data_IF_248816751898
#
_entry.id   IF_248816751898
#
_cell.length_a   1.000
_cell.length_b   1.000
_cell.length_c   1.000
_cell.angle_alpha   90.00
_cell.angle_beta   90.00
_cell.angle_gamma   90.00
#
_symmetry.space_group_name_H-M   'P 1'
#
loop_
_entity.id
_entity.type
_entity.pdbx_description
1 polymer ?
#
# COMPACT_ATOMS: atom_id res chain seq x y z
N UNK A 1 -32.61 79.87 7.24
CA UNK A 1 -31.68 79.69 6.52
C UNK A 1 -31.82 78.14 6.28
N UNK A 2 -32.72 77.81 5.37
CA UNK A 2 -32.41 77.07 4.44
C UNK A 2 -31.63 76.49 4.06
N UNK A 3 -31.42 75.38 3.55
CA UNK A 3 -31.74 74.17 2.39
C UNK A 3 -31.77 72.39 2.95
N UNK A 4 -33.18 72.25 2.51
CA UNK A 4 -33.60 71.17 1.35
C UNK A 4 -32.83 70.25 1.50
N UNK A 5 -33.38 69.02 2.21
CA UNK A 5 -32.74 67.71 1.91
C UNK A 5 -33.18 67.40 0.64
N UNK A 6 -33.02 66.40 -0.80
CA UNK A 6 -32.88 66.20 -1.86
C UNK A 6 -32.97 64.58 -1.56
N UNK A 7 -34.03 64.04 -1.85
CA UNK A 7 -34.37 62.70 -2.21
C UNK A 7 -33.70 62.08 -3.68
N UNK A 8 -33.47 60.81 -3.57
CA UNK A 8 -32.73 60.37 -4.88
C UNK A 8 -33.72 59.16 -4.94
N UNK A 9 -34.54 59.37 -6.43
CA UNK A 9 -35.55 58.10 -6.51
C UNK A 9 -34.60 56.60 -6.54
N UNK A 10 -35.30 55.41 -6.13
CA UNK A 10 -34.66 54.12 -6.73
C UNK A 10 -35.51 53.97 -8.31
N UNK A 11 -34.43 53.40 -8.88
CA UNK A 11 -34.83 52.39 -10.12
C UNK A 11 -35.04 50.85 -9.76
N UNK A 12 -35.78 50.78 -10.35
CA UNK A 12 -37.01 49.24 -10.09
C UNK A 12 -36.29 48.26 -10.20
N UNK A 13 -36.67 46.71 -9.80
CA UNK A 13 -36.21 45.62 -9.90
C UNK A 13 -36.29 44.87 -11.22
N UNK A 14 -35.62 44.21 -11.99
CA UNK A 14 -35.69 43.31 -13.21
C UNK A 14 -35.17 42.36 -12.74
N UNK A 15 -35.81 40.95 -12.03
CA UNK A 15 -35.84 39.79 -11.46
C UNK A 15 -35.65 38.84 -12.80
N UNK A 16 -34.42 38.50 -13.19
CA UNK A 16 -34.39 37.10 -13.44
C UNK A 16 -34.54 36.12 -13.29
N UNK A 17 -35.04 34.87 -14.68
CA UNK A 17 -35.40 34.00 -13.33
C UNK A 17 -34.49 32.91 -12.96
N UNK A 18 -34.21 32.16 -11.63
CA UNK A 18 -33.39 31.46 -10.51
C UNK A 18 -33.26 29.90 -11.80
N UNK A 19 -32.29 29.27 -12.20
CA UNK A 19 -32.97 27.45 -13.05
C UNK A 19 -33.40 27.02 -11.96
N UNK A 20 -34.28 26.12 -12.00
CA UNK A 20 -34.94 25.02 -11.63
C UNK A 20 -34.06 23.53 -12.11
N UNK A 21 -34.13 22.59 -10.83
CA UNK A 21 -33.56 21.52 -10.87
C UNK A 21 -34.21 20.68 -12.12
N UNK A 22 -34.69 20.68 -13.20
CA UNK A 22 -35.28 19.65 -13.87
C UNK A 22 -35.00 20.27 -15.42
N UNK A 23 -33.59 20.88 -16.11
CA UNK A 23 -32.49 20.82 -17.13
C UNK A 23 -31.50 20.47 -17.31
N UNK A 24 -31.47 19.04 -17.53
CA UNK A 24 -30.00 18.26 -17.79
C UNK A 24 -30.45 16.61 -17.64
N UNK A 25 -31.10 16.63 -18.62
CA UNK A 25 -31.53 15.13 -19.39
C UNK A 25 -32.03 15.61 -20.69
N UNK A 26 -30.89 14.92 -21.47
CA UNK A 26 -31.46 15.58 -23.52
C UNK A 26 -30.28 16.33 -24.20
N UNK A 27 -29.04 15.05 -24.27
CA UNK A 27 -27.92 15.87 -25.14
C UNK A 27 -27.67 14.30 -25.55
N UNK A 28 -28.46 13.37 -26.71
CA UNK A 28 -27.79 12.74 -27.53
C UNK A 28 -27.87 13.00 -28.74
N UNK A 29 -26.69 12.33 -29.67
CA UNK A 29 -26.84 12.56 -31.11
C UNK A 29 -25.40 12.82 -31.82
N UNK A 30 -24.34 12.70 -31.53
CA UNK A 30 -23.80 12.61 -33.15
C UNK A 30 -22.82 10.89 -33.45
N UNK A 31 -23.53 10.08 -34.61
CA UNK A 31 -23.65 10.40 -35.63
C UNK A 31 -22.90 9.81 -36.67
N UNK A 32 -22.93 8.37 -36.25
CA UNK A 32 -22.46 7.41 -37.69
C UNK A 32 -23.50 6.64 -38.27
N UNK A 33 -24.18 6.75 -39.34
CA UNK A 33 -24.81 5.77 -40.21
C UNK A 33 -24.18 4.72 -40.81
N UNK A 34 -23.55 3.50 -40.79
CA UNK A 34 -23.20 3.19 -41.61
C UNK A 34 -24.41 1.58 -41.91
N UNK A 35 -24.63 1.67 -42.97
CA UNK A 35 -26.05 0.46 -43.60
C UNK A 35 -25.75 -1.24 -43.33
N UNK A 36 -26.30 -1.57 -43.14
CA UNK A 36 -26.61 -3.27 -43.21
C UNK A 36 -27.01 -3.66 -44.70
N UNK A 37 -25.94 -4.19 -45.24
CA UNK A 37 -26.29 -4.89 -46.16
C UNK A 37 -25.76 -6.69 -46.05
N UNK A 38 -26.61 -7.82 -46.22
CA UNK A 38 -26.50 -9.00 -46.15
C UNK A 38 -26.16 -9.32 -47.41
N UNK A 39 -24.50 -10.76 -47.16
CA UNK A 39 -24.36 -11.62 -48.09
C UNK A 39 -23.04 -12.24 -47.56
N UNK A 40 -23.14 -13.32 -47.41
CA UNK A 40 -21.71 -14.20 -46.39
C UNK A 40 -20.83 -14.02 -47.18
N UNK A 41 -19.67 -14.37 -46.17
CA UNK A 41 -17.90 -14.47 -46.29
C UNK A 41 -17.49 -14.13 -44.66
N UNK A 42 -17.06 -15.28 -44.69
CA UNK A 42 -16.10 -14.96 -43.17
C UNK A 42 -14.36 -14.02 -43.57
N UNK A 43 -14.71 -12.73 -43.10
CA UNK A 43 -13.63 -11.95 -43.16
C UNK A 43 -12.89 -11.65 -41.57
N UNK A 44 -12.25 -12.12 -41.47
CA UNK A 44 -10.96 -11.82 -40.33
C UNK A 44 -10.75 -10.64 -39.51
N UNK A 45 -11.06 -9.88 -38.73
CA UNK A 45 -10.92 -8.60 -38.11
C UNK A 45 -9.92 -9.18 -37.37
N UNK A 46 -8.24 -8.61 -38.16
CA UNK A 46 -7.26 -8.10 -36.93
C UNK A 46 -7.49 -7.03 -36.50
N UNK A 47 -7.96 -7.07 -35.12
CA UNK A 47 -7.74 -5.86 -34.40
C UNK A 47 -6.68 -5.31 -33.87
N UNK A 48 -5.73 -4.19 -34.13
CA UNK A 48 -4.72 -4.06 -33.42
C UNK A 48 -4.76 -3.54 -32.28
N UNK A 49 -4.21 -4.45 -31.40
CA UNK A 49 -3.92 -4.65 -29.73
C UNK A 49 -3.78 -3.17 -29.35
N UNK A 50 -4.75 -2.82 -28.86
CA UNK A 50 -4.27 -1.85 -27.38
C UNK A 50 -5.13 -2.50 -26.55
N UNK A 51 -4.02 -3.28 -25.89
CA UNK A 51 -4.45 -3.79 -24.39
C UNK A 51 -3.78 -2.89 -23.35
N UNK A 52 -4.58 -1.95 -23.52
CA UNK A 52 -4.28 -1.07 -22.29
C UNK A 52 -5.18 -2.20 -21.11
N UNK A 53 -4.56 -2.37 -20.41
CA UNK A 53 -5.00 -3.50 -19.38
C UNK A 53 -5.65 -1.91 -18.37
N UNK A 54 -7.34 -2.20 -17.98
CA UNK A 54 -7.82 -1.19 -17.58
C UNK A 54 -7.68 -1.17 -15.91
N UNK A 55 -7.14 0.69 -15.75
CA UNK A 55 -7.07 0.94 -14.01
C UNK A 55 -8.40 0.00 -13.60
N UNK A 56 -8.13 -1.05 -12.29
CA UNK A 56 -9.13 -2.53 -12.23
C UNK A 56 -10.06 -1.19 -11.47
N UNK A 57 -11.17 -1.90 -11.62
CA UNK A 57 -13.06 -0.71 -11.32
C UNK A 57 -12.90 -0.55 -9.85
N UNK A 58 -12.85 0.67 -9.66
CA UNK A 58 -12.51 0.74 -7.85
C UNK A 58 -13.36 0.22 -7.41
N UNK A 59 -14.11 -0.40 -7.59
CA UNK A 59 -15.33 -1.45 -6.79
C UNK A 59 -15.09 -2.92 -7.07
N UNK A 60 -14.72 -2.94 -8.35
CA UNK A 60 -14.05 -4.89 -8.13
C UNK A 60 -13.50 -5.52 -6.86
N UNK A 61 -13.56 -6.77 -6.24
CA UNK A 61 -12.81 -8.01 -5.73
C UNK A 61 -11.31 -8.28 -6.45
N UNK A 62 -10.60 -8.34 -5.55
CA UNK A 62 -9.31 -8.85 -5.74
C UNK A 62 -9.27 -10.08 -5.41
N UNK A 63 -9.14 -11.55 -6.39
CA UNK A 63 -8.63 -12.94 -5.84
C UNK A 63 -8.10 -12.91 -4.18
N UNK A 64 -8.88 -13.98 -4.09
CA UNK A 64 -7.58 -14.03 -2.18
C UNK A 64 -7.20 -15.36 -2.55
N UNK A 65 -7.31 -16.24 -3.22
CA UNK A 65 -6.88 -17.50 -3.52
C UNK A 65 -5.49 -17.31 -4.74
N UNK A 66 -4.50 -18.15 -4.25
CA UNK A 66 -3.28 -17.80 -4.88
C UNK A 66 -2.07 -18.37 -4.85
N UNK A 67 -1.17 -18.74 -5.65
CA UNK A 67 0.36 -19.26 -5.35
C UNK A 67 1.21 -18.13 -4.60
N UNK A 68 0.89 -16.88 -4.61
CA UNK A 68 0.93 -15.71 -3.56
C UNK A 68 0.35 -15.07 -2.91
N UNK A 69 0.56 -14.67 -1.60
CA UNK A 69 -0.85 -13.69 -1.02
C UNK A 69 -1.27 -12.52 -2.21
N UNK A 70 -2.14 -12.10 -2.22
CA UNK A 70 -2.37 -10.83 -3.08
C UNK A 70 -1.86 -9.55 -2.14
N UNK A 71 -2.02 -8.45 -2.50
CA UNK A 71 -1.52 -7.21 -1.89
C UNK A 71 0.06 -7.06 -1.94
N UNK A 72 1.02 -7.44 -2.89
CA UNK A 72 2.25 -7.52 -2.99
C UNK A 72 2.42 -7.27 -4.40
N UNK A 73 2.38 -7.54 -5.59
CA UNK A 73 2.40 -7.45 -6.87
C UNK A 73 1.09 -6.91 -7.29
N UNK A 74 0.19 -7.55 -6.55
CA UNK A 74 -1.79 -6.67 -7.09
C UNK A 74 -1.31 -5.34 -7.29
N UNK A 75 -1.77 -4.95 -8.37
CA UNK A 75 -1.76 -2.99 -8.08
C UNK A 75 -2.59 -2.50 -6.91
N UNK A 76 -1.57 -1.37 -6.79
CA UNK A 76 -1.55 -0.79 -5.66
C UNK A 76 -2.93 0.10 -5.23
N UNK A 77 -3.30 -0.28 -4.57
CA UNK A 77 -4.65 0.50 -3.95
C UNK A 77 -4.96 1.34 -3.34
N UNK A 78 -5.64 2.64 -2.87
CA UNK A 78 -5.60 4.06 -2.67
C UNK A 78 -5.53 4.19 -1.25
N UNK A 79 -5.84 3.27 -0.36
CA UNK A 79 -5.97 2.69 1.03
C UNK A 79 -5.27 2.45 2.19
N UNK A 80 -4.71 1.90 2.97
CA UNK A 80 -3.94 1.27 3.84
C UNK A 80 -4.46 1.51 5.11
N UNK A 81 -4.75 0.22 5.94
CA UNK A 81 -4.70 0.37 7.91
C UNK A 81 -3.81 -1.27 7.37
N UNK A 82 -2.73 -0.83 8.18
CA UNK A 82 -1.33 -1.66 8.62
C UNK A 82 -1.64 -2.10 9.92
N UNK A 83 -1.80 -3.22 10.34
CA UNK A 83 -2.03 -3.34 12.22
C UNK A 83 -0.26 -4.87 12.33
N UNK A 84 0.57 -4.84 13.15
CA UNK A 84 0.86 -5.69 13.96
C UNK A 84 0.44 -6.08 15.06
N UNK A 85 0.61 -7.38 15.32
CA UNK A 85 -0.23 -8.27 16.89
C UNK A 85 0.95 -8.85 17.75
N UNK A 86 0.67 -8.83 18.68
CA UNK A 86 1.86 -9.54 19.41
C UNK A 86 0.70 -11.02 19.80
N UNK A 87 0.71 -12.49 19.82
CA UNK A 87 0.46 -13.35 20.58
C UNK A 87 0.50 -13.55 21.65
N UNK A 88 -0.74 -13.41 21.91
CA UNK A 88 -0.80 -13.24 23.71
C UNK A 88 -1.17 -15.02 24.48
N UNK A 89 -1.78 -15.79 23.72
CA UNK A 89 -1.66 -17.60 23.87
C UNK A 89 -0.43 -18.01 23.73
N UNK A 90 -0.36 -18.88 24.35
CA UNK A 90 0.63 -19.98 24.32
C UNK A 90 0.58 -21.24 24.03
N UNK A 91 -0.52 -21.32 23.23
CA UNK A 91 -0.93 -22.69 22.79
C UNK A 91 -0.92 -22.72 21.14
N UNK A 92 -0.22 -23.54 20.59
CA UNK A 92 0.41 -23.79 19.31
C UNK A 92 -1.02 -24.14 18.55
N UNK A 93 -1.74 -24.96 19.25
CA UNK A 93 -3.03 -25.91 18.77
C UNK A 93 -4.26 -23.95 18.68
N UNK A 94 -4.33 -23.55 19.29
CA UNK A 94 -4.80 -22.53 19.42
C UNK A 94 -4.87 -20.71 18.26
N UNK A 95 -3.31 -20.83 18.37
CA UNK A 95 -3.04 -20.07 16.98
C UNK A 95 -3.52 -20.01 15.74
N UNK A 96 -3.52 -22.26 15.85
CA UNK A 96 -3.25 -22.58 14.23
C UNK A 96 -4.99 -22.52 13.69
N UNK A 97 -5.77 -22.66 14.85
CA UNK A 97 -7.41 -22.46 14.99
C UNK A 97 -7.76 -20.58 14.47
N UNK A 98 -6.99 -19.90 14.99
CA UNK A 98 -7.14 -18.64 14.82
C UNK A 98 -6.79 -18.52 13.68
N UNK A 99 -5.36 -18.79 12.83
CA UNK A 99 -5.16 -18.05 11.70
C UNK A 99 -6.01 -19.25 10.84
N UNK A 100 -6.95 -20.05 10.76
CA UNK A 100 -7.73 -20.81 10.35
C UNK A 100 -9.42 -20.28 10.03
N UNK A 101 -9.78 -19.83 11.36
CA UNK A 101 -10.72 -18.42 11.29
C UNK A 101 -10.31 -16.89 10.73
N UNK A 102 -9.13 -16.43 10.81
CA UNK A 102 -8.63 -15.46 10.02
C UNK A 102 -8.63 -15.40 8.56
N UNK A 103 -8.33 -16.83 8.16
CA UNK A 103 -8.26 -16.93 6.76
C UNK A 103 -9.74 -17.05 6.31
N UNK A 104 -10.78 -17.54 6.96
CA UNK A 104 -11.86 -17.14 6.58
C UNK A 104 -12.91 -16.82 6.47
N UNK A 105 -12.20 -14.83 7.40
CA UNK A 105 -12.88 -14.07 7.60
C UNK A 105 -12.48 -13.18 6.56
N UNK A 106 -10.96 -13.30 6.23
CA UNK A 106 -10.41 -12.66 4.70
C UNK A 106 -10.93 -12.79 3.49
N UNK A 107 -10.89 -14.26 3.42
CA UNK A 107 -12.03 -14.41 1.86
C UNK A 107 -13.01 -14.34 1.84
N UNK A 108 -14.56 -14.13 3.09
CA UNK A 108 -15.40 -13.44 2.83
C UNK A 108 -15.25 -11.86 2.17
N UNK A 109 -14.31 -10.80 3.55
CA UNK A 109 -14.35 -9.58 3.38
C UNK A 109 -13.85 -9.43 2.34
N UNK A 110 -12.68 -9.92 1.88
CA UNK A 110 -11.70 -9.66 0.59
C UNK A 110 -13.40 -9.81 -1.17
N UNK A 111 -14.40 -10.41 -0.35
CA UNK A 111 -14.64 -10.75 -1.61
C UNK A 111 -16.48 -9.29 -1.51
N UNK A 112 -16.12 -8.82 -0.08
CA UNK A 112 -17.09 -7.47 0.31
C UNK A 112 -18.36 -8.36 1.22
N UNK A 113 -18.31 -9.58 1.39
CA UNK A 113 -19.17 -10.04 2.50
C UNK A 113 -18.78 -9.87 4.21
N UNK A 114 -20.10 -9.60 4.45
CA UNK A 114 -19.75 -9.80 6.32
C UNK A 114 -19.31 -11.26 6.90
N UNK A 115 -18.36 -11.61 7.97
CA UNK A 115 -17.56 -12.36 8.69
C UNK A 115 -18.95 -13.00 9.30
N UNK A 116 -18.22 -14.21 9.28
CA UNK A 116 -19.55 -15.71 9.89
C UNK A 116 -21.12 -15.41 9.01
N UNK A 117 -21.85 -15.80 9.88
CA UNK A 117 -23.40 -15.21 10.17
C UNK A 117 -23.88 -14.01 9.65
N UNK A 118 -23.34 -12.89 9.82
CA UNK A 118 -23.11 -11.79 9.34
C UNK A 118 -23.47 -10.76 10.42
N UNK A 119 -23.39 -9.53 10.22
CA UNK A 119 -23.39 -8.04 11.01
C UNK A 119 -25.00 -7.80 11.56
N UNK A 120 -25.92 -9.16 11.07
CA UNK A 120 -27.62 -8.62 11.26
C UNK A 120 -28.64 -10.07 11.29
N UNK A 121 -29.51 -10.22 12.24
CA UNK A 121 -30.36 -11.01 11.32
C UNK A 121 -30.23 -12.53 12.57
N UNK A 122 -29.10 -12.33 12.81
CA UNK A 122 -28.59 -13.76 13.97
C UNK A 122 -30.09 -13.54 15.04
N UNK A 123 -29.38 -14.70 16.49
CA UNK A 123 -30.10 -14.47 18.10
C UNK A 123 -29.85 -13.45 18.28
N UNK A 124 -30.80 -12.57 18.88
CA UNK A 124 -31.23 -11.55 19.27
C UNK A 124 -29.67 -11.51 20.74
N UNK A 125 -29.55 -12.11 21.45
CA UNK A 125 -29.14 -12.41 22.41
C UNK A 125 -27.46 -12.96 22.14
N UNK A 126 -27.22 -13.04 21.00
CA UNK A 126 -25.74 -12.93 20.50
C UNK A 126 -24.90 -11.83 20.09
N UNK A 127 -23.96 -11.62 20.24
CA UNK A 127 -23.36 -10.01 19.57
C UNK A 127 -23.24 -10.66 18.50
N UNK A 128 -23.30 -9.99 17.21
CA UNK A 128 -23.23 -10.24 15.64
C UNK A 128 -21.37 -10.89 15.39
N UNK A 129 -21.39 -11.72 14.08
CA UNK A 129 -20.07 -12.25 14.07
C UNK A 129 -19.20 -11.05 12.91
N UNK A 130 -20.19 -10.17 12.64
CA UNK A 130 -19.24 -8.74 11.72
C UNK A 130 -19.56 -7.51 12.78
N UNK A 131 -19.06 -6.77 12.97
CA UNK A 131 -19.70 -5.38 12.89
C UNK A 131 -20.25 -4.76 12.21
N UNK A 132 -20.29 -4.87 11.43
CA UNK A 132 -21.44 -4.07 10.33
C UNK A 132 -21.05 -3.11 9.95
N UNK A 133 -19.99 -1.95 10.02
CA UNK A 133 -19.62 -0.54 9.53
C UNK A 133 -19.10 -0.41 8.18
N UNK A 134 -19.24 -1.92 7.49
CA UNK A 134 -18.92 -2.25 6.18
C UNK A 134 -19.95 -2.37 5.34
N UNK A 135 -20.96 -2.71 5.76
CA UNK A 135 -22.84 -2.85 5.44
C UNK A 135 -22.95 -2.02 4.40
N UNK A 136 -23.64 -2.53 3.01
CA UNK A 136 -23.50 -1.46 1.80
C UNK A 136 -22.32 -1.14 0.82
N UNK A 137 -20.91 -1.33 1.70
CA UNK A 137 -20.10 -1.07 0.73
C UNK A 137 -19.48 -2.17 -0.43
N UNK A 138 -18.66 -1.83 -1.20
CA UNK A 138 -18.44 -2.36 -2.26
C UNK A 138 -16.99 -3.61 -1.80
N UNK A 139 -16.48 -4.26 -2.26
CA UNK A 139 -15.45 -4.89 -2.22
C UNK A 139 -14.05 -4.13 -2.13
N UNK A 140 -13.74 -3.20 -3.36
CA UNK A 140 -13.23 -2.09 -3.22
C UNK A 140 -11.53 -2.50 -3.11
N UNK A 141 -11.42 -3.63 -3.94
CA UNK A 141 -9.89 -4.02 -4.39
C UNK A 141 -9.44 -4.26 -2.56
N UNK A 142 -9.68 -4.91 -1.90
CA UNK A 142 -9.75 -5.46 -0.49
C UNK A 142 -8.49 -6.60 -1.02
N UNK A 143 -7.57 -6.54 -0.20
CA UNK A 143 -6.21 -7.37 -0.01
C UNK A 143 -6.02 -7.51 1.56
N UNK A 144 -6.11 -8.38 1.98
CA UNK A 144 -5.27 -8.79 3.50
C UNK A 144 -4.06 -9.82 3.13
N UNK A 145 -2.95 -9.37 3.47
CA UNK A 145 -1.88 -9.75 3.53
C UNK A 145 -1.16 -10.39 4.99
N UNK A 146 -1.05 -11.33 5.31
CA UNK A 146 -0.42 -11.85 6.45
C UNK A 146 0.99 -11.94 6.71
N UNK A 147 2.16 -11.31 7.21
CA UNK A 147 3.23 -11.77 7.85
C UNK A 147 3.67 -11.99 9.39
N UNK A 148 4.85 -12.97 9.27
CA UNK A 148 5.15 -13.69 10.74
C UNK A 148 6.51 -12.64 11.07
N UNK A 149 6.63 -12.14 12.13
CA UNK A 149 7.47 -11.55 13.14
C UNK A 149 8.83 -12.34 13.28
N UNK A 150 10.25 -12.17 13.49
CA UNK A 150 10.88 -12.87 14.42
C UNK A 150 10.54 -13.38 15.65
N UNK A 151 9.85 -12.52 16.58
CA UNK A 151 9.38 -12.85 17.72
C UNK A 151 8.46 -14.22 18.00
N UNK A 152 7.74 -14.73 17.13
CA UNK A 152 6.88 -15.46 16.88
C UNK A 152 7.69 -16.81 16.72
N UNK A 153 8.90 -16.91 16.21
CA UNK A 153 9.94 -17.92 16.08
C UNK A 153 10.98 -17.81 17.76
N UNK A 154 11.01 -16.96 18.54
CA UNK A 154 10.79 -17.23 19.73
C UNK A 154 11.55 -18.36 20.27
N UNK A 155 12.33 -18.76 20.85
CA UNK A 155 12.60 -19.98 22.13
C UNK A 155 11.78 -20.18 22.98
N UNK A 156 11.05 -21.78 22.87
CA UNK A 156 10.40 -21.69 23.79
C UNK A 156 8.77 -21.47 23.71
N UNK A 157 8.16 -20.65 22.59
CA UNK A 157 6.85 -20.30 21.94
C UNK A 157 5.68 -21.15 21.92
N UNK A 158 6.13 -21.54 20.54
CA UNK A 158 5.22 -22.95 19.51
C UNK A 158 5.86 -23.26 18.65
N UNK A 159 7.33 -23.90 19.38
CA UNK A 159 8.22 -24.79 18.76
C UNK A 159 8.10 -24.62 17.15
N UNK A 160 8.65 -23.60 16.63
CA UNK A 160 8.97 -22.86 15.25
C UNK A 160 10.55 -22.14 15.59
N UNK A 161 11.20 -22.08 16.66
CA UNK A 161 12.99 -21.47 16.70
C UNK A 161 13.54 -22.05 15.62
N UNK A 162 13.63 -23.56 15.04
CA UNK A 162 13.85 -23.89 13.88
C UNK A 162 13.57 -23.56 12.70
N UNK A 163 12.37 -23.45 12.87
CA UNK A 163 11.44 -22.74 11.10
C UNK A 163 11.90 -21.42 11.03
N UNK A 164 12.64 -20.44 11.92
CA UNK A 164 12.31 -19.06 11.51
C UNK A 164 13.96 -18.98 10.32
N UNK A 165 13.21 -18.48 9.04
CA UNK A 165 14.33 -18.25 7.72
C UNK A 165 14.94 -17.36 8.52
N UNK A 166 16.61 -17.90 7.50
CA UNK A 166 17.75 -16.62 7.63
C UNK A 166 17.68 -15.69 7.41
N UNK A 167 16.73 -15.69 6.17
CA UNK A 167 16.59 -14.45 5.20
C UNK A 167 15.44 -13.37 6.16
N UNK A 168 14.86 -13.45 7.44
CA UNK A 168 14.00 -12.98 8.42
C UNK A 168 15.46 -13.07 9.71
N UNK A 169 16.31 -11.83 9.47
CA UNK A 169 17.57 -11.57 10.12
C UNK A 169 16.79 -10.06 10.79
N UNK A 170 17.03 -9.81 11.89
CA UNK A 170 17.12 -8.69 12.26
C UNK A 170 17.53 -7.60 11.63
N UNK A 171 17.15 -6.79 11.53
CA UNK A 171 17.51 -5.37 11.22
C UNK A 171 18.56 -4.70 11.64
N UNK A 172 19.75 -4.43 11.60
CA UNK A 172 21.19 -3.34 12.20
C UNK A 172 20.52 -2.50 12.38
N UNK A 173 20.82 -1.71 13.44
CA UNK A 173 20.51 -0.40 13.77
C UNK A 173 21.44 0.52 12.53
N UNK A 174 20.72 1.51 11.62
CA UNK A 174 21.10 2.89 10.80
C UNK A 174 21.47 4.10 11.57
N UNK A 175 22.16 4.61 11.29
CA UNK A 175 22.34 5.55 11.24
C UNK A 175 21.10 6.61 11.29
N UNK A 176 20.77 7.60 12.56
CA UNK A 176 19.33 8.27 11.89
C UNK A 176 17.99 7.68 12.61
N UNK A 177 18.52 6.34 12.96
CA UNK A 177 17.38 5.82 13.61
C UNK A 177 17.13 6.28 14.98
N UNK A 178 15.42 6.59 15.52
CA UNK A 178 15.28 7.10 16.28
C UNK A 178 13.60 6.48 16.32
N UNK A 179 13.98 4.93 16.80
CA UNK A 179 12.74 3.88 16.85
C UNK A 179 12.35 3.84 17.88
N UNK A 180 11.00 4.50 17.59
CA UNK A 180 9.67 3.80 18.82
C UNK A 180 9.30 2.34 19.07
N UNK A 181 10.12 1.75 20.36
CA UNK A 181 9.63 0.53 20.63
C UNK A 181 8.44 0.39 20.37
N UNK A 182 7.30 0.93 20.66
CA UNK A 182 5.66 0.75 20.91
C UNK A 182 5.27 0.53 19.80
N UNK A 183 5.44 1.49 18.51
CA UNK A 183 5.79 1.41 16.62
C UNK A 183 6.21 0.82 16.32
N UNK A 184 6.87 -0.45 17.01
CA UNK A 184 7.65 -1.11 15.87
C UNK A 184 7.63 -2.46 16.36
N UNK A 185 8.28 -3.86 15.62
CA UNK A 185 7.87 -5.04 16.12
C UNK A 185 6.44 -5.61 15.85
N UNK A 186 6.36 -6.85 16.07
CA UNK A 186 4.82 -7.45 16.36
C UNK A 186 5.27 -9.04 15.73
N UNK A 187 4.18 -9.63 16.60
CA UNK A 187 4.56 -11.52 16.18
C UNK A 187 3.89 -11.94 14.86
N UNK A 188 2.97 -10.79 14.48
CA UNK A 188 2.09 -11.18 13.58
C UNK A 188 2.00 -9.63 12.69
N UNK A 189 1.94 -9.38 11.38
CA UNK A 189 1.38 -8.27 10.89
C UNK A 189 0.17 -8.78 9.68
N UNK A 190 -1.06 -7.87 9.58
CA UNK A 190 -2.12 -7.65 8.11
C UNK A 190 -1.84 -6.36 7.91
N UNK A 191 -1.40 -6.46 6.76
CA UNK A 191 -1.68 -5.23 5.72
C UNK A 191 -2.91 -5.15 4.97
N UNK A 192 -4.10 -4.38 5.48
CA UNK A 192 -5.00 -4.14 4.68
C UNK A 192 -5.00 -3.24 3.86
N UNK A 193 -5.15 -3.38 2.18
CA UNK A 193 -5.07 -2.39 1.43
C UNK A 193 -6.76 -2.54 0.87
N UNK A 194 -7.39 -1.09 0.78
CA UNK A 194 -8.76 -1.32 -0.39
C UNK A 194 -8.48 0.20 -1.22
N UNK A 195 -9.49 0.69 -1.66
CA UNK A 195 -9.67 2.03 -2.24
C UNK A 195 -10.81 2.81 -1.35
N UNK A 196 -11.22 2.32 -0.52
CA UNK A 196 -11.93 2.72 0.53
C UNK A 196 -11.57 2.27 1.65
N UNK A 197 -10.82 3.75 2.87
CA UNK A 197 -10.42 3.48 3.72
C UNK A 197 -11.65 2.47 4.65
N UNK A 198 -12.75 2.68 5.11
CA UNK A 198 -13.51 2.06 5.99
C UNK A 198 -13.26 0.78 5.88
N UNK A 199 -13.74 0.34 4.52
CA UNK A 199 -13.53 -1.32 4.09
C UNK A 199 -12.24 -1.89 4.69
N UNK A 200 -11.21 -1.40 4.73
CA UNK A 200 -9.89 -1.69 5.35
C UNK A 200 -9.89 -1.53 6.54
N UNK A 201 -10.16 -0.24 7.49
CA UNK A 201 -10.41 -0.51 8.67
C UNK A 201 -11.40 -1.30 9.17
N UNK A 202 -12.59 -1.73 8.78
CA UNK A 202 -13.67 -2.64 9.15
C UNK A 202 -12.60 -3.83 9.24
N UNK A 203 -11.73 -4.29 8.06
CA UNK A 203 -11.50 -5.63 8.18
C UNK A 203 -10.09 -6.10 9.23
N UNK A 204 -9.54 -4.65 9.88
CA UNK A 204 -8.50 -5.01 10.58
C UNK A 204 -9.51 -5.03 12.13
N UNK A 205 -10.58 -4.00 11.83
CA UNK A 205 -11.73 -4.24 13.43
C UNK A 205 -12.01 -5.67 13.45
N UNK A 206 -12.28 -6.54 12.30
CA UNK A 206 -13.07 -7.67 12.73
C UNK A 206 -11.89 -9.06 12.64
N UNK A 207 -10.48 -9.17 12.18
CA UNK A 207 -9.61 -9.90 12.82
C UNK A 207 -9.27 -9.39 14.10
N UNK A 208 -8.80 -8.12 14.35
CA UNK A 208 -9.06 -7.76 15.76
C UNK A 208 -10.07 -8.23 16.91
N UNK A 209 -11.18 -8.33 16.05
CA UNK A 209 -12.46 -9.37 17.30
C UNK A 209 -12.07 -10.28 16.95
N UNK A 210 -12.15 -11.11 16.27
CA UNK A 210 -11.64 -12.68 16.06
C UNK A 210 -10.97 -13.15 17.32
N UNK A 211 -9.64 -12.46 16.96
CA UNK A 211 -8.27 -12.85 18.25
C UNK A 211 -8.34 -12.54 19.31
N UNK A 212 -9.18 -11.80 19.83
CA UNK A 212 -9.46 -10.86 21.02
C UNK A 212 -8.89 -12.44 22.41
N UNK A 213 -8.12 -12.37 23.28
CA UNK A 213 -8.03 -13.22 24.08
C UNK A 213 -6.76 -13.88 23.54
N UNK A 214 -6.36 -14.29 22.10
CA UNK A 214 -4.45 -14.75 21.60
C UNK A 214 -4.43 -13.87 20.88
N UNK A 215 -4.68 -12.74 20.44
CA UNK A 215 -4.12 -11.90 20.19
C UNK A 215 -3.86 -10.36 20.83
N UNK A 216 -3.21 -9.26 20.49
CA UNK A 216 -3.56 -8.24 20.63
C UNK A 216 -2.83 -7.31 19.59
N UNK A 217 -3.42 -6.20 19.43
CA UNK A 217 -2.91 -4.85 18.66
C UNK A 217 -1.37 -4.43 19.13
N UNK A 218 -0.54 -4.76 19.07
CA UNK A 218 0.24 -3.96 19.04
C UNK A 218 0.74 -2.23 18.59
N UNK A 219 0.51 -2.28 17.08
CA UNK A 219 0.25 -0.82 16.67
C UNK A 219 -0.15 -0.93 15.29
N UNK A 220 -0.83 0.41 15.09
CA UNK A 220 -1.68 0.26 13.64
C UNK A 220 -1.14 1.46 13.06
N UNK A 221 -1.30 1.79 11.64
CA UNK A 221 -0.82 2.86 11.14
C UNK A 221 -1.80 2.91 10.12
N UNK A 222 -2.97 4.17 9.78
CA UNK A 222 -3.69 4.13 8.80
C UNK A 222 -2.62 5.07 7.64
N UNK A 223 -3.05 5.03 6.46
CA UNK A 223 -2.11 5.13 5.48
C UNK A 223 -3.11 5.76 4.54
N UNK A 224 -2.70 6.91 3.29
CA UNK A 224 -4.11 7.57 2.67
C UNK A 224 -2.90 7.77 1.29
N UNK A 225 -3.02 7.57 0.33
CA UNK A 225 -2.37 8.10 -1.16
C UNK A 225 -1.25 6.99 -0.90
N UNK A 226 -1.62 6.31 -2.34
CA UNK A 226 -0.16 5.37 -2.51
C UNK A 226 1.14 6.54 -2.39
N UNK A 227 2.04 6.24 -2.21
CA UNK A 227 3.28 6.42 -2.74
C UNK A 227 4.09 5.48 -3.45
N UNK A 228 3.75 4.28 -3.86
CA UNK A 228 4.22 3.61 -5.39
C UNK A 228 2.90 2.68 -5.95
N UNK A 229 3.60 2.62 -6.76
CA UNK A 229 2.85 1.89 -8.31
C UNK A 229 3.84 0.50 -8.44
N UNK A 230 2.39 -0.73 -8.59
CA UNK A 230 2.89 -1.96 -9.30
C UNK A 230 2.18 -1.48 -10.93
N UNK A 231 1.89 -0.93 -11.27
CA UNK A 231 1.42 -0.63 -12.96
C UNK A 231 1.67 0.47 -12.95
N UNK A 232 2.57 0.27 -13.97
CA UNK A 232 3.56 1.79 -14.51
C UNK A 232 3.04 2.26 -15.63
N UNK A 233 1.86 1.89 -16.33
CA UNK A 233 1.46 2.96 -17.11
C UNK A 233 0.33 3.42 -16.53
N UNK A 234 0.35 3.67 -15.64
CA UNK A 234 -0.90 4.37 -15.08
C UNK A 234 0.02 5.81 -14.22
N UNK A 235 -0.57 7.02 -13.98
CA UNK A 235 0.16 8.13 -13.34
C UNK A 235 0.37 7.72 -12.02
N UNK A 236 2.01 8.13 -12.02
CA UNK A 236 2.51 8.26 -10.75
C UNK A 236 1.93 8.74 -9.73
N UNK A 237 1.87 8.17 -8.26
CA UNK A 237 1.20 9.36 -7.40
C UNK A 237 2.37 9.81 -6.92
N UNK A 238 2.10 11.22 -6.03
CA UNK A 238 2.30 12.03 -5.30
C UNK A 238 2.85 11.94 -4.09
N UNK A 239 4.33 11.55 -3.07
CA UNK A 239 4.37 12.04 -1.90
C UNK A 239 4.20 13.01 -1.27
N UNK A 240 4.11 13.20 0.19
CA UNK A 240 4.67 14.76 0.94
C UNK A 240 5.03 15.56 0.59
N UNK A 241 6.19 15.09 -0.10
CA UNK A 241 7.09 16.10 -0.36
C UNK A 241 6.93 16.88 -1.36
N UNK A 242 5.80 16.31 -2.25
CA UNK A 242 5.36 16.67 -3.40
C UNK A 242 6.03 16.53 -4.74
N UNK A 243 6.85 14.67 -4.70
CA UNK A 243 7.57 14.71 -5.96
C UNK A 243 6.95 13.04 -6.24
N UNK A 244 6.77 12.79 -7.57
CA UNK A 244 6.29 11.70 -7.98
C UNK A 244 7.02 10.17 -7.50
N UNK A 245 6.06 9.21 -6.68
CA UNK A 245 7.34 7.79 -5.87
C UNK A 245 6.21 6.45 -6.56
N UNK A 246 7.41 5.84 -7.16
CA UNK A 246 7.11 4.75 -7.91
C UNK A 246 7.36 4.71 -9.40
N UNK A 247 7.93 5.67 -9.48
CA UNK A 247 8.01 5.38 -11.50
C UNK A 247 9.59 4.17 -11.83
N UNK A 248 10.35 4.08 -11.01
CA UNK A 248 11.00 2.70 -11.25
C UNK A 248 10.72 1.85 -9.98
N UNK A 249 10.27 0.76 -10.25
CA UNK A 249 9.60 -0.19 -9.27
C UNK A 249 9.45 -1.25 -10.02
N UNK A 250 9.28 -2.61 -9.29
CA UNK A 250 8.90 -3.61 -10.00
C UNK A 250 7.16 -3.51 -10.25
N UNK A 251 7.11 -3.69 -11.76
CA UNK A 251 5.76 -4.12 -12.20
C UNK A 251 5.06 -5.43 -12.00
N UNK A 252 3.81 -5.60 -11.17
CA UNK A 252 3.20 -6.54 -10.82
C UNK A 252 2.96 -7.90 -12.40
N UNK A 253 3.44 -6.99 -13.41
CA UNK A 253 3.06 -7.96 -14.40
C UNK A 253 4.16 -8.47 -14.99
N UNK A 254 5.74 -7.88 -14.49
CA UNK A 254 7.19 -8.47 -14.85
C UNK A 254 7.07 -9.75 -13.68
N UNK A 255 6.64 -10.93 -14.13
CA UNK A 255 6.71 -12.47 -13.77
C UNK A 255 8.76 -12.62 -13.04
N UNK A 256 9.62 -12.15 -14.37
CA UNK A 256 11.00 -12.55 -14.07
C UNK A 256 11.61 -11.54 -13.45
N UNK A 257 11.33 -9.82 -13.17
CA UNK A 257 11.82 -9.45 -12.30
C UNK A 257 11.29 -9.87 -11.03
N UNK A 258 9.73 -9.96 -10.71
CA UNK A 258 8.89 -10.26 -9.10
C UNK A 258 9.86 -12.21 -8.43
N UNK A 259 9.87 -13.07 -9.62
CA UNK A 259 10.48 -14.66 -9.43
C UNK A 259 12.32 -14.26 -8.66
N UNK A 260 12.93 -13.08 -9.89
CA UNK A 260 14.06 -12.46 -8.91
C UNK A 260 14.29 -11.89 -8.01
N UNK A 261 13.93 -10.89 -7.66
CA UNK A 261 13.99 -10.13 -6.50
C UNK A 261 12.62 -9.75 -5.70
N UNK A 262 11.64 -10.96 -5.60
CA UNK A 262 10.20 -10.99 -4.35
C UNK A 262 10.05 -12.03 -4.09
N UNK A 263 9.85 -12.67 -4.84
CA UNK A 263 9.28 -14.02 -3.93
C UNK A 263 10.60 -15.15 -3.76
N UNK A 264 10.29 -15.59 -2.83
CA UNK A 264 10.88 -16.93 -2.51
C UNK A 264 10.95 -17.89 -3.40
N UNK A 265 12.26 -18.81 -3.82
CA UNK A 265 11.89 -19.59 -5.00
C UNK A 265 12.45 -20.88 -4.00
N UNK A 266 11.93 -22.52 -4.74
CA UNK A 266 12.22 -23.37 -3.66
C UNK A 266 13.65 -24.10 -3.73
N UNK A 267 14.40 -23.05 -3.95
CA UNK A 267 16.11 -23.57 -4.03
C UNK A 267 16.51 -22.87 -2.66
N UNK A 268 15.86 -21.56 -2.12
CA UNK A 268 16.08 -20.79 -1.24
C UNK A 268 15.65 -21.48 0.53
N UNK A 269 16.60 -21.19 1.26
CA UNK A 269 16.76 -22.24 2.36
C UNK A 269 15.78 -22.20 3.28
N UNK A 270 14.26 -21.75 2.38
CA UNK A 270 13.07 -21.99 3.74
C UNK A 270 12.20 -22.41 3.17
N UNK A 271 11.92 -23.94 3.05
CA UNK A 271 10.89 -24.76 2.62
C UNK A 271 9.19 -24.25 2.45
N UNK A 272 9.03 -23.68 3.99
CA UNK A 272 7.67 -23.47 4.25
C UNK A 272 7.31 -21.32 3.42
N UNK A 273 8.60 -21.14 3.37
CA UNK A 273 8.53 -19.74 2.40
C UNK A 273 8.25 -19.76 1.05
N UNK A 274 8.82 -20.84 0.45
CA UNK A 274 8.78 -20.98 -0.92
C UNK A 274 7.28 -20.45 -1.38
N UNK A 275 7.53 -19.15 -2.76
CA UNK A 275 6.45 -18.55 -2.83
C UNK A 275 5.97 -17.38 -2.12
N UNK A 276 6.35 -17.35 -0.92
CA UNK A 276 6.33 -15.80 0.24
C UNK A 276 7.47 -15.00 -0.15
N UNK A 277 7.22 -14.11 0.19
CA UNK A 277 8.38 -12.92 0.38
C UNK A 277 8.50 -12.03 1.33
N UNK A 278 9.51 -11.25 1.80
CA UNK A 278 10.09 -10.63 3.25
C UNK A 278 9.65 -9.18 2.91
N UNK A 279 8.88 -8.85 3.77
CA UNK A 279 8.34 -7.34 4.36
C UNK A 279 9.24 -6.91 4.97
N UNK A 280 9.37 -5.56 4.52
CA UNK A 280 10.24 -4.58 5.77
C UNK A 280 9.08 -3.14 5.75
N UNK A 281 9.12 -2.70 6.90
CA UNK A 281 7.73 -2.22 7.21
C UNK A 281 8.72 -0.80 8.08
N UNK A 282 8.86 0.85 7.26
CA UNK A 282 9.49 1.69 8.22
C UNK A 282 8.66 2.56 8.58
N UNK A 283 8.03 3.12 9.82
CA UNK A 283 7.25 4.59 9.64
C UNK A 283 8.26 5.89 9.76
N UNK A 284 8.20 6.09 8.15
CA UNK A 284 9.71 7.64 8.08
C UNK A 284 8.66 9.02 8.24
N UNK A 285 8.94 9.76 9.32
CA UNK A 285 8.57 11.01 9.48
C UNK A 285 9.19 11.47 8.67
N UNK A 286 8.21 12.58 8.10
CA UNK A 286 9.19 13.96 7.60
C UNK A 286 9.07 15.20 8.46
N UNK A 287 10.15 15.98 7.87
CA UNK A 287 10.04 17.41 8.21
C UNK A 287 9.61 18.72 7.46
N UNK A 288 8.01 18.30 7.45
CA UNK A 288 7.49 19.29 6.46
C UNK A 288 7.93 20.55 6.32
N UNK A 289 7.81 21.16 7.53
CA UNK A 289 8.47 22.65 8.00
C UNK A 289 9.88 22.49 7.21
N UNK A 290 10.53 21.70 7.38
CA UNK A 290 11.97 22.13 6.97
C UNK A 290 11.82 21.75 5.54
N UNK A 291 11.49 21.22 4.91
CA UNK A 291 11.22 20.78 3.92
C UNK A 291 10.75 21.70 2.58
N UNK A 292 9.60 22.37 3.18
CA UNK A 292 8.49 23.78 2.68
C UNK A 292 9.46 24.70 2.43
N UNK A 293 10.63 24.80 3.22
CA UNK A 293 11.32 26.11 3.01
C UNK A 293 12.84 25.98 2.20
N UNK A 294 12.71 24.88 1.75
CA UNK A 294 14.13 24.33 0.84
C UNK A 294 13.94 25.09 -0.64
N UNK A 295 14.92 25.55 -1.48
CA UNK A 295 14.58 25.95 -2.61
C UNK A 295 14.27 24.79 -3.31
N UNK A 296 13.36 25.44 -4.26
CA UNK A 296 13.13 24.06 -4.97
C UNK A 296 14.14 23.22 -5.75
N UNK A 297 15.56 24.00 -6.44
CA UNK A 297 16.70 23.47 -6.64
C UNK A 297 16.99 22.57 -5.93
N UNK A 298 17.39 22.68 -4.77
CA UNK A 298 18.24 21.90 -3.52
C UNK A 298 16.58 20.70 -3.28
N UNK A 299 15.58 20.93 -3.15
CA UNK A 299 14.49 19.63 -3.11
C UNK A 299 14.93 19.07 -4.48
N UNK A 300 15.06 19.44 -6.09
CA UNK A 300 15.32 18.61 -7.37
C UNK A 300 16.59 18.06 -6.90
N UNK A 301 17.85 18.69 -6.19
CA UNK A 301 19.18 18.25 -6.30
C UNK A 301 19.46 17.18 -5.40
N UNK A 302 18.33 16.71 -4.01
CA UNK A 302 18.26 15.76 -3.33
C UNK A 302 17.66 14.62 -3.76
N UNK A 303 16.95 14.53 -4.59
CA UNK A 303 16.33 13.23 -5.62
C UNK A 303 16.81 12.94 -6.23
N UNK A 304 17.77 13.93 -7.41
CA UNK A 304 18.06 13.72 -9.07
C UNK A 304 16.89 13.87 -9.78
N UNK A 305 15.68 14.01 -9.65
CA UNK A 305 14.74 14.24 -10.61
C UNK A 305 14.03 15.71 -10.47
N UNK A 306 13.56 16.40 -11.18
CA UNK A 306 12.77 17.42 -11.18
C UNK A 306 11.25 17.14 -10.51
N UNK A 307 10.74 18.09 -9.85
CA UNK A 307 9.61 17.94 -9.15
C UNK A 307 8.10 17.73 -9.59
N UNK A 308 8.34 18.34 -11.24
CA UNK A 308 7.10 18.88 -12.07
C UNK A 308 6.41 17.83 -12.54
N UNK A 309 7.45 17.01 -13.42
CA UNK A 309 7.34 15.87 -14.38
C UNK A 309 7.84 14.43 -13.86
N UNK A 310 9.18 15.09 -12.85
CA UNK A 310 10.26 13.52 -12.21
C UNK A 310 10.92 13.33 -13.30
N UNK A 311 11.06 13.47 -14.26
CA UNK A 311 12.24 13.33 -15.11
C UNK A 311 13.35 13.07 -14.26
N UNK A 312 14.33 12.52 -14.89
CA UNK A 312 15.92 12.39 -14.44
C UNK A 312 16.86 13.83 -14.92
N UNK A 313 17.50 14.00 -13.77
CA UNK A 313 18.66 15.47 -14.42
C UNK A 313 19.13 15.35 -15.66
N UNK A 314 19.04 16.40 -16.87
CA UNK A 314 19.38 15.68 -17.98
C UNK A 314 18.35 14.99 -19.14
N UNK A 315 17.29 15.36 -18.31
CA UNK A 315 16.09 13.92 -19.32
C UNK A 315 14.95 15.03 -19.42
N UNK A 316 13.76 14.43 -19.78
CA UNK A 316 12.27 15.17 -20.37
C UNK A 316 11.31 14.59 -20.35
N UNK A 317 11.36 12.76 -19.62
CA UNK A 317 10.45 12.62 -19.03
C UNK A 317 10.58 11.59 -17.86
N UNK A 318 9.58 11.67 -17.26
CA UNK A 318 9.35 10.35 -16.17
C UNK A 318 10.46 9.58 -16.26
N UNK A 319 10.00 8.48 -17.25
CA UNK A 319 9.99 7.41 -17.46
C UNK A 319 11.52 7.28 -18.50
N UNK A 320 12.15 8.28 -18.85
CA UNK A 320 13.37 8.42 -19.68
C UNK A 320 14.62 7.45 -18.21
N UNK A 321 15.51 7.17 -18.70
CA UNK A 321 16.49 6.22 -17.93
C UNK A 321 17.34 7.49 -17.34
N UNK A 322 17.76 7.54 -16.04
CA UNK A 322 18.48 7.88 -15.46
C UNK A 322 20.03 7.62 -16.10
N UNK A 323 20.53 9.16 -16.02
CA UNK A 323 22.29 8.92 -16.13
C UNK A 323 22.46 9.52 -14.48
N UNK A 324 23.30 8.44 -13.91
CA UNK A 324 23.30 8.18 -13.06
C UNK A 324 24.54 9.50 -11.85
N UNK A 325 25.76 9.54 -13.20
CA UNK A 325 26.57 10.23 -12.88
C UNK A 325 26.54 11.48 -13.22
N UNK A 326 25.27 12.73 -13.69
CA UNK A 326 24.28 13.76 -13.47
C UNK A 326 23.86 14.09 -12.39
N UNK A 327 23.36 13.09 -11.80
CA UNK A 327 22.88 13.34 -10.03
C UNK A 327 23.69 13.97 -9.08
N UNK A 328 23.78 14.55 -8.01
CA UNK A 328 24.42 14.56 -7.02
C UNK A 328 25.14 13.52 -6.42
N UNK A 329 26.62 13.08 -5.44
CA UNK A 329 26.30 12.11 -4.99
C UNK A 329 25.76 11.29 -4.28
N UNK A 330 25.31 12.38 -3.32
CA UNK A 330 24.62 12.66 -2.13
C UNK A 330 23.19 12.23 -2.48
N UNK A 331 22.45 12.37 -3.81
CA UNK A 331 21.05 12.44 -4.52
C UNK A 331 20.51 10.92 -3.85
N UNK A 332 19.27 10.73 -3.55
CA UNK A 332 18.67 9.77 -2.99
C UNK A 332 18.18 8.67 -4.16
N UNK A 333 17.69 9.07 -5.62
CA UNK A 333 17.82 8.29 -6.96
C UNK A 333 19.15 7.63 -7.29
N UNK A 334 20.10 8.20 -7.21
CA UNK A 334 21.56 7.68 -7.93
C UNK A 334 21.79 6.59 -6.86
N UNK A 335 21.91 7.32 -5.03
CA UNK A 335 22.08 6.04 -3.96
C UNK A 335 21.17 4.79 -4.05
N UNK A 336 19.84 4.83 -4.66
CA UNK A 336 19.16 3.94 -4.39
C UNK A 336 19.10 3.05 -5.48
N UNK A 337 19.83 3.79 -6.44
CA UNK A 337 18.86 2.98 -8.04
C UNK A 337 20.28 1.34 -7.85
N UNK A 338 19.62 0.58 -8.10
CA UNK A 338 19.99 -0.82 -8.89
C UNK A 338 21.88 -1.32 -8.87
N UNK A 339 22.17 -0.08 -9.67
CA UNK A 339 23.48 -0.22 -10.47
C UNK A 339 24.02 0.37 -9.42
N UNK A 340 23.65 1.30 -8.25
CA UNK A 340 24.84 1.53 -7.43
C UNK A 340 24.61 0.44 -5.95
N UNK A 341 23.94 -0.41 -6.01
CA UNK A 341 23.69 -1.58 -5.05
C UNK A 341 24.09 -2.94 -5.51
N UNK A 342 25.29 -3.07 -6.78
CA UNK A 342 25.22 -4.44 -7.01
C UNK A 342 23.94 -5.38 -7.71
N UNK A 343 22.93 -4.31 -7.81
CA UNK A 343 22.01 -5.26 -8.61
C UNK A 343 20.55 -5.00 -8.08
N UNK A 344 21.20 -4.95 -6.25
CA UNK A 344 19.41 -5.27 -5.05
C UNK A 344 18.49 -4.33 -5.87
N UNK A 345 17.71 -4.81 -5.50
CA UNK A 345 16.18 -4.33 -6.46
C UNK A 345 14.92 -4.85 -5.08
N UNK A 346 14.37 -4.18 -4.83
CA UNK A 346 12.98 -4.32 -3.96
C UNK A 346 11.70 -4.05 -4.29
N UNK A 347 10.38 -4.11 -4.61
CA UNK A 347 9.38 -3.90 -4.84
C UNK A 347 8.81 -2.68 -3.60
N UNK A 348 8.64 -1.80 -3.88
CA UNK A 348 8.00 -0.47 -3.29
C UNK A 348 6.59 -0.29 -2.94
N UNK A 349 5.86 -0.42 -1.74
CA UNK A 349 4.53 -0.46 -1.80
C UNK A 349 4.27 0.23 -0.51
N UNK A 350 4.39 1.70 -0.14
CA UNK A 350 4.39 2.09 0.71
C UNK A 350 3.44 3.04 0.64
N UNK A 351 3.27 3.63 1.73
CA UNK A 351 1.92 4.87 1.60
C UNK A 351 2.01 6.22 2.82
N UNK A 352 1.38 7.26 2.08
CA UNK A 352 1.99 8.43 3.08
C UNK A 352 0.76 8.19 4.44
N UNK A 353 1.22 9.33 5.08
CA UNK A 353 0.44 8.89 6.29
C UNK A 353 0.25 10.88 6.97
N UNK A 354 -0.53 10.79 8.39
CA UNK A 354 -0.70 11.98 8.64
C UNK A 354 -1.67 11.51 9.87
N UNK A 355 -0.87 11.72 11.18
CA UNK A 355 -1.77 11.39 12.31
C UNK A 355 -1.58 12.58 13.10
N UNK A 356 -2.10 13.43 12.52
CA UNK A 356 -2.14 15.34 13.17
C UNK A 356 -0.96 16.05 13.32
N UNK A 357 -0.76 16.33 14.40
CA UNK A 357 0.19 17.28 14.61
C UNK A 357 1.16 16.74 15.85
N UNK A 358 2.22 16.98 16.51
CA UNK A 358 3.20 16.92 17.72
C UNK A 358 2.82 18.02 18.76
N UNK A 359 3.14 18.40 19.80
CA UNK A 359 3.06 18.68 20.79
C UNK A 359 4.03 20.39 20.37
N UNK A 360 4.61 20.39 19.60
CA UNK A 360 5.01 21.76 19.21
C UNK A 360 4.07 22.46 17.96
N UNK A 361 3.33 21.86 17.27
CA UNK A 361 2.32 22.27 16.30
C UNK A 361 3.23 21.42 14.90
N UNK A 362 3.71 20.83 14.89
CA UNK A 362 4.47 20.34 13.47
C UNK A 362 3.49 19.27 13.11
N UNK A 363 3.43 18.89 11.65
CA UNK A 363 2.54 17.77 11.27
C UNK A 363 3.43 16.45 11.47
N UNK A 364 2.43 15.64 12.20
CA UNK A 364 3.05 13.77 12.26
C UNK A 364 2.71 13.22 11.00
N UNK A 365 3.36 13.54 9.43
CA UNK A 365 3.00 13.14 8.52
C UNK A 365 4.18 12.87 8.00
N UNK A 366 4.45 11.29 7.12
CA UNK A 366 5.11 10.62 6.28
C UNK A 366 5.02 9.96 5.50
N UNK A 367 6.05 8.98 5.04
CA UNK A 367 5.90 7.62 4.30
C UNK A 367 5.80 6.27 5.30
N UNK A 368 4.78 6.04 5.68
CA UNK A 368 4.81 4.48 5.88
C UNK A 368 5.01 3.72 4.60
N UNK A 369 6.60 3.57 4.48
CA UNK A 369 7.30 2.60 3.68
C UNK A 369 7.33 1.20 4.04
N UNK A 370 6.68 0.39 2.50
CA UNK A 370 7.02 -0.80 2.88
C UNK A 370 7.64 -1.24 1.61
N UNK A 371 8.23 -2.58 1.62
CA UNK A 371 8.92 -3.23 0.95
C UNK A 371 9.34 -4.35 1.18
N UNK A 372 8.88 -5.17 -0.49
CA UNK A 372 9.09 -6.51 -0.50
C UNK A 372 10.20 -7.13 -1.41
N UNK A 373 11.14 -8.12 -0.77
CA UNK A 373 11.92 -8.29 -1.75
C UNK A 373 12.06 -10.29 -1.03
N UNK A 374 12.77 -11.24 -1.89
CA UNK A 374 13.13 -12.06 -2.11
C UNK A 374 14.19 -12.37 -0.19
N UNK A 375 15.22 -11.66 -0.39
CA UNK A 375 15.77 -11.81 1.03
C UNK A 375 16.55 -10.10 1.29
N UNK A 376 16.52 -10.19 2.87
CA UNK A 376 16.35 -9.04 3.34
C UNK A 376 17.68 -8.43 3.27
N UNK A 377 18.74 -9.20 3.56
CA UNK A 377 20.22 -9.65 3.74
C UNK A 377 20.87 -8.97 2.17
N UNK A 378 20.59 -8.69 1.29
CA UNK A 378 20.76 -9.36 -0.40
C UNK A 378 20.11 -7.62 -0.65
N UNK A 379 19.02 -6.89 -0.36
CA UNK A 379 18.42 -5.84 -0.68
C UNK A 379 17.87 -4.94 0.48
N UNK A 380 17.02 -5.44 1.07
CA UNK A 380 16.87 -3.97 2.28
C UNK A 380 18.25 -3.00 2.96
N UNK A 381 18.91 -4.64 3.52
CA UNK A 381 20.01 -3.84 4.35
C UNK A 381 20.90 -2.99 3.76
N UNK A 382 21.41 -3.97 2.74
CA UNK A 382 22.69 -2.96 1.87
C UNK A 382 22.17 -1.84 1.70
N UNK A 383 20.89 -1.60 0.78
CA UNK A 383 19.91 -0.23 0.19
C UNK A 383 20.48 0.85 1.81
N UNK A 384 19.47 0.47 2.68
CA UNK A 384 19.17 1.26 3.81
C UNK A 384 20.64 1.63 4.47
N UNK A 385 21.70 0.63 4.37
CA UNK A 385 23.16 1.10 4.97
C UNK A 385 23.87 2.37 3.71
N UNK A 386 23.57 2.28 2.68
CA UNK A 386 24.06 3.62 1.43
C UNK A 386 23.14 4.52 1.74
N UNK A 387 21.82 4.66 2.09
CA UNK A 387 21.03 5.55 1.74
C UNK A 387 21.61 6.49 3.29
N UNK A 388 21.70 5.47 4.76
CA UNK A 388 21.98 6.12 5.86
C UNK A 388 22.66 6.50 5.66
N UNK A 389 24.06 6.08 5.55
CA UNK A 389 25.35 6.67 5.47
C UNK A 389 25.73 8.30 4.29
N UNK A 390 24.80 8.40 3.95
CA UNK A 390 25.36 9.29 2.68
C UNK A 390 24.06 10.38 1.83
N UNK A 391 22.50 9.90 2.12
CA UNK A 391 21.60 10.33 1.38
C UNK A 391 21.61 11.55 1.93
N UNK A 392 21.13 12.75 1.16
CA UNK A 392 20.72 14.17 1.45
C UNK A 392 19.36 13.94 1.93
N UNK A 393 18.93 13.38 1.25
CA UNK A 393 17.63 12.80 2.00
C UNK A 393 16.99 12.68 3.71
N UNK A 394 18.23 12.53 4.13
CA UNK A 394 18.23 12.40 5.84
C UNK A 394 18.21 13.90 6.40
N UNK A 395 18.16 14.68 6.19
CA UNK A 395 18.10 15.86 6.35
C UNK A 395 16.68 16.16 6.71
N UNK A 396 15.90 15.59 5.85
CA UNK A 396 14.30 16.11 6.10
C UNK A 396 13.25 14.74 6.42
N UNK A 397 14.19 13.69 6.87
CA UNK A 397 13.38 12.27 7.59
C UNK A 397 13.92 12.17 8.73
N UNK A 398 13.30 10.96 9.40
CA UNK A 398 13.21 10.47 10.37
C UNK A 398 13.05 8.68 10.62
N UNK A 399 13.62 8.04 10.89
CA UNK A 399 12.79 6.56 10.68
C UNK A 399 12.69 6.39 12.60
N UNK A 400 10.89 6.42 12.70
CA UNK A 400 10.34 6.03 13.45
C UNK A 400 9.93 4.95 14.29
N UNK A 401 9.80 4.16 13.33
CA UNK A 401 9.04 2.58 14.02
C UNK A 401 9.58 1.88 12.79
N UNK A 402 9.94 0.91 13.33
CA UNK A 402 10.14 -0.20 12.31
C UNK A 402 10.18 -1.81 12.58
N UNK A 403 9.55 -2.62 11.40
CA UNK A 403 9.11 -3.83 11.61
C UNK A 403 9.49 -4.90 10.65
N UNK A 404 9.66 -6.22 10.82
CA UNK A 404 10.37 -6.82 8.98
C UNK A 404 9.10 -8.13 9.54
N UNK A 405 8.90 -8.88 8.96
CA UNK A 405 7.92 -10.15 8.40
C UNK A 405 8.41 -10.96 7.59
N UNK A 406 8.04 -12.42 7.53
CA UNK A 406 8.27 -13.51 6.26
C UNK A 406 6.67 -13.33 6.07
N UNK A 407 6.46 -12.98 4.72
CA UNK A 407 4.97 -13.04 4.32
C UNK A 407 5.05 -14.91 3.32
N UNK A 408 4.20 -15.60 4.28
CA UNK A 408 4.07 -16.77 3.41
C UNK A 408 3.47 -17.15 2.17
N UNK A 409 3.24 -17.91 1.40
CA UNK A 409 2.74 -17.97 0.24
C UNK A 409 1.61 -18.30 0.36
N UNK A 410 0.74 -17.92 -1.07
CA UNK A 410 -0.56 -17.47 -0.70
C UNK A 410 -1.55 -18.75 -0.16
N UNK A 411 -2.99 -18.47 -0.03
CA UNK A 411 -3.95 -19.49 0.20
C UNK A 411 -4.30 -20.27 -0.88
N UNK A 412 -4.00 -21.81 -1.11
CA UNK A 412 -4.23 -22.32 -2.53
C UNK A 412 -5.68 -22.00 -2.79
N UNK A 413 -6.69 -22.94 -1.93
CA UNK A 413 -7.67 -22.84 -2.10
C UNK A 413 -8.40 -23.37 -0.89
N UNK A 414 -9.55 -23.21 -0.75
CA UNK A 414 -10.94 -23.54 0.44
C UNK A 414 -10.04 -24.39 1.49
N UNK A 415 -9.42 -25.20 1.23
CA UNK A 415 -9.24 -26.12 2.55
C UNK A 415 -7.87 -25.77 2.82
N UNK A 416 -7.32 -24.95 2.20
CA UNK A 416 -6.03 -24.03 2.87
C UNK A 416 -5.63 -22.78 4.09
N UNK A 417 -5.08 -22.50 4.43
CA UNK A 417 -4.86 -21.71 5.19
C UNK A 417 -4.00 -20.98 5.68
N UNK A 418 -4.02 -19.73 6.18
CA UNK A 418 -2.51 -18.93 6.37
C UNK A 418 -1.40 -19.51 6.92
N UNK A 419 -0.42 -19.72 6.34
CA UNK A 419 0.71 -20.04 7.77
C UNK A 419 0.94 -21.47 7.36
N UNK A 420 -0.32 -22.27 6.75
CA UNK A 420 -0.06 -24.28 7.14
C UNK A 420 0.92 -24.31 6.91
N UNK A 421 2.13 -24.18 5.82
CA UNK A 421 2.99 -24.70 5.25
C UNK A 421 4.27 -24.64 6.39
N UNK A 422 4.12 -23.73 7.74
CA UNK A 422 4.93 -23.62 8.73
C UNK A 422 4.10 -23.93 9.59
N UNK A 423 3.22 -24.10 9.91
CA UNK A 423 2.12 -25.17 11.27
C UNK A 423 2.13 -26.62 11.35
N UNK A 424 2.23 -26.76 9.59
CA UNK A 424 1.95 -28.64 9.34
C UNK A 424 3.43 -29.39 9.40
#
# INVERSE_FOLDING_TARGET
MSDQTQAAETPAETSGPAPSRRALLGWGGAGLALGAVAAGGAVAAVRPGNDAVPAADSGAAVPFHGAHQAGIATAVQDRLHFAAFDVTTKDRAELVALLKEWTRAAERMTAGHAVGDGAYGGLAEAPPDDTGEALGLKPSRLTLTIGFGPSLFAKGRFGLEDKRPEALVDLPKFPGDNLDAARSGGDLCVQACADDPQVAVHAIRNLARIGMGRTAIRWSQLGFGKTSSTTPDAQTPRNMMGFKDGTRNISGTDTAALDKHVWVGGKDDAGWMTGGSYLVARRIRMHIETWDRAPLQEQEDVFGRDKGEGAPVGKSKERDEPFLKAMLPTAHVRLAHPDSNDGATILRRGYSFTDGTDGLGRLDAGLFFIAYQRDVRKAFIPLQRRLAAHDALNEYIQHVGSAHFAVPPGVRDKDDWWGRALFS
#
